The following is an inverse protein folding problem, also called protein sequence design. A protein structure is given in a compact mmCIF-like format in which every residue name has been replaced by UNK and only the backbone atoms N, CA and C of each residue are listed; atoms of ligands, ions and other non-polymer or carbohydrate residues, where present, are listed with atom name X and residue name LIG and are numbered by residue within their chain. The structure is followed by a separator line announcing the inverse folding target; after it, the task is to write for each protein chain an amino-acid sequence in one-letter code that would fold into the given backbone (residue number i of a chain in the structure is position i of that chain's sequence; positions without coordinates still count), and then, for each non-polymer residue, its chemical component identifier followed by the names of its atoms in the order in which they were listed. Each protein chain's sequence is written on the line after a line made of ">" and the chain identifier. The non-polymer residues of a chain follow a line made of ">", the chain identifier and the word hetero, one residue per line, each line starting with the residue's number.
data_IF_084777538636
#
_entry.id   IF_084777538636
#
_cell.length_a   1.000
_cell.length_b   1.000
_cell.length_c   1.000
_cell.angle_alpha   90.00
_cell.angle_beta   90.00
_cell.angle_gamma   90.00
#
_symmetry.space_group_name_H-M   'P 1'
#
loop_
_entity.id
_entity.type
_entity.pdbx_description
1 polymer ?
#
# COMPACT_ATOMS: atom_id res chain seq x y z
N UNK A 1 -21.11 -24.41 -8.50
CA UNK A 1 -19.80 -24.16 -9.39
C UNK A 1 -19.39 -22.97 -8.83
N UNK A 2 -17.76 -22.80 -8.22
CA UNK A 2 -17.24 -21.62 -7.20
C UNK A 2 -16.91 -20.63 -7.69
N UNK A 3 -17.06 -19.37 -6.89
CA UNK A 3 -17.47 -17.81 -7.77
C UNK A 3 -15.97 -18.17 -8.55
N UNK A 4 -14.57 -18.46 -7.75
CA UNK A 4 -13.32 -18.33 -7.94
C UNK A 4 -12.30 -19.71 -7.90
N UNK A 5 -11.40 -19.43 -8.56
CA UNK A 5 -10.61 -20.61 -8.47
C UNK A 5 -9.50 -19.94 -7.67
N UNK A 6 -9.06 -18.81 -7.39
CA UNK A 6 -8.22 -18.64 -6.30
C UNK A 6 -8.85 -17.10 -5.79
N UNK A 7 -9.19 -16.82 -4.64
CA UNK A 7 -8.85 -15.59 -3.63
C UNK A 7 -7.73 -15.58 -3.17
N UNK A 8 -7.35 -14.30 -3.53
CA UNK A 8 -6.27 -13.54 -2.48
C UNK A 8 -6.61 -12.83 -1.69
N UNK A 9 -6.64 -12.76 -0.35
CA UNK A 9 -6.78 -11.82 0.98
C UNK A 9 -5.46 -11.38 1.13
N UNK A 10 -5.75 -9.93 -0.09
CA UNK A 10 -4.50 -8.58 0.74
C UNK A 10 -3.48 -8.11 -0.80
N UNK A 11 -3.59 -7.19 -1.24
CA UNK A 11 -3.26 -6.97 -2.29
C UNK A 11 -1.77 -6.04 -2.30
N UNK A 12 -0.94 -6.35 -1.35
CA UNK A 12 0.15 -6.23 -1.22
C UNK A 12 1.23 -6.77 -2.24
N UNK A 13 2.56 -6.18 -1.85
CA UNK A 13 3.52 -7.44 -2.96
C UNK A 13 3.21 -8.62 -3.14
N UNK A 14 3.33 -9.67 -1.88
CA UNK A 14 2.96 -11.23 -2.12
C UNK A 14 1.79 -11.19 -2.94
N UNK A 15 0.65 -10.70 -2.41
CA UNK A 15 -0.44 -10.80 -3.18
C UNK A 15 -0.84 -10.27 -5.02
N UNK A 16 -0.24 -8.84 -4.96
CA UNK A 16 -0.90 -8.47 -6.39
C UNK A 16 -0.03 -9.41 -7.40
N UNK A 17 1.24 -9.69 -7.09
CA UNK A 17 1.96 -10.48 -7.67
C UNK A 17 1.43 -11.92 -8.08
N UNK A 18 0.96 -12.55 -6.58
CA UNK A 18 0.09 -13.83 -7.21
C UNK A 18 -1.36 -13.81 -7.79
N UNK A 19 -1.80 -12.89 -7.36
CA UNK A 19 -2.89 -13.16 -8.43
C UNK A 19 -2.98 -12.86 -9.69
N UNK A 20 -2.10 -11.77 -10.17
CA UNK A 20 -1.87 -11.49 -11.31
C UNK A 20 -0.98 -12.76 -12.35
N UNK A 21 -0.20 -13.89 -11.40
CA UNK A 21 0.63 -14.81 -12.26
C UNK A 21 -0.86 -15.91 -12.17
N UNK A 22 -1.34 -16.14 -11.09
CA UNK A 22 -3.05 -16.84 -11.17
C UNK A 22 -3.50 -16.82 -12.31
N UNK A 23 -3.84 -15.32 -12.60
CA UNK A 23 -4.71 -15.02 -13.97
C UNK A 23 -3.95 -15.24 -15.01
N UNK A 24 -2.97 -15.34 -14.78
CA UNK A 24 -1.99 -15.76 -15.97
C UNK A 24 -1.94 -16.63 -16.64
N UNK A 25 -1.96 -17.79 -15.78
CA UNK A 25 -2.20 -19.39 -15.92
C UNK A 25 -3.90 -19.36 -15.77
N UNK A 26 -4.74 -18.87 -16.58
CA UNK A 26 -6.02 -19.09 -16.97
C UNK A 26 -6.96 -19.04 -15.65
N UNK A 27 -6.36 -19.36 -14.38
CA UNK A 27 -7.29 -18.80 -13.12
C UNK A 27 -8.10 -18.06 -12.61
N UNK A 28 -9.09 -18.31 -12.93
CA UNK A 28 -10.36 -16.69 -12.27
C UNK A 28 -9.80 -16.61 -11.19
N UNK A 29 -9.90 -15.70 -10.90
CA UNK A 29 -8.95 -14.84 -9.63
C UNK A 29 -9.38 -13.67 -9.14
N UNK A 30 -9.72 -13.41 -7.70
CA UNK A 30 -10.10 -12.54 -7.29
C UNK A 30 -8.87 -11.86 -6.20
N UNK A 31 -9.24 -10.52 -6.11
CA UNK A 31 -7.87 -10.12 -5.08
C UNK A 31 -9.18 -9.22 -4.09
N UNK A 32 -9.16 -9.66 -2.33
CA UNK A 32 -10.20 -8.76 -1.40
C UNK A 32 -9.13 -7.79 -0.49
N UNK A 33 -9.02 -6.51 -1.21
CA UNK A 33 -8.32 -5.82 -0.27
C UNK A 33 -8.82 -4.51 0.71
N UNK A 34 -8.78 -4.19 2.06
CA UNK A 34 -9.56 -3.20 2.80
C UNK A 34 -9.19 -1.73 2.46
N UNK A 35 -7.85 -1.69 1.90
CA UNK A 35 -7.12 -0.73 2.19
C UNK A 35 -7.05 -0.19 0.31
N UNK A 36 -5.54 0.68 -0.19
CA UNK A 36 -4.85 0.56 -0.96
C UNK A 36 -4.08 -0.28 -1.62
N UNK A 37 -4.35 -0.45 -2.99
CA UNK A 37 -3.50 -1.47 -3.44
C UNK A 37 -1.81 -1.67 -3.30
N UNK A 38 -1.10 -2.45 -3.70
CA UNK A 38 0.10 -2.66 -3.02
C UNK A 38 0.64 -2.42 -2.01
N UNK A 39 -0.11 -2.31 -1.03
CA UNK A 39 0.37 -2.99 0.54
C UNK A 39 1.27 -1.57 1.28
N UNK A 40 1.32 -2.13 2.21
CA UNK A 40 2.55 -1.20 3.06
C UNK A 40 3.98 -0.56 2.08
N UNK A 41 4.82 -1.65 1.34
CA UNK A 41 5.49 -0.82 0.11
C UNK A 41 5.21 0.10 -0.38
N UNK A 42 4.13 0.59 -1.09
CA UNK A 42 3.75 1.43 -2.35
C UNK A 42 3.24 2.53 -1.33
N UNK A 43 2.57 2.18 -0.15
CA UNK A 43 1.70 3.37 0.32
C UNK A 43 1.75 3.75 1.86
N UNK A 44 2.71 2.78 2.46
CA UNK A 44 3.31 3.12 3.79
C UNK A 44 4.66 3.06 4.06
N UNK A 45 5.43 2.57 3.36
CA UNK A 45 6.99 1.90 3.19
C UNK A 45 7.89 2.28 2.43
N UNK A 46 8.23 1.61 1.55
CA UNK A 46 9.28 1.50 0.69
C UNK A 46 9.11 2.57 -0.47
N UNK A 47 8.20 2.77 -0.49
CA UNK A 47 7.76 4.05 -2.06
C UNK A 47 7.89 5.33 -1.24
N UNK A 48 6.81 5.62 -0.06
CA UNK A 48 6.71 6.65 0.51
C UNK A 48 8.90 7.40 1.51
N UNK A 49 8.88 6.40 1.90
CA UNK A 49 10.16 6.60 2.62
C UNK A 49 11.59 7.36 0.99
N UNK A 50 11.45 6.50 0.24
CA UNK A 50 12.35 6.82 -1.02
C UNK A 50 12.25 8.08 -1.35
N UNK A 51 10.44 8.31 -1.05
CA UNK A 51 10.19 9.99 -1.93
C UNK A 51 10.63 10.99 -1.24
N UNK A 52 10.41 10.93 0.27
CA UNK A 52 10.89 11.87 1.17
C UNK A 52 12.28 12.12 1.11
N UNK A 53 13.34 10.85 1.22
CA UNK A 53 15.03 11.00 1.33
C UNK A 53 14.98 11.53 0.17
N UNK A 54 14.37 11.49 -1.16
CA UNK A 54 14.55 11.85 -2.34
C UNK A 54 14.75 13.12 -2.38
N UNK A 55 13.66 14.12 -1.70
CA UNK A 55 12.95 15.31 -1.29
C UNK A 55 14.17 15.82 -0.55
N UNK A 56 14.43 15.46 0.24
CA UNK A 56 15.65 15.67 1.51
C UNK A 56 16.98 15.60 0.89
N UNK A 57 17.18 14.93 -0.22
CA UNK A 57 18.62 14.84 -0.90
C UNK A 57 18.88 16.18 -1.85
N UNK A 58 17.75 16.10 -2.67
CA UNK A 58 17.71 17.55 -3.11
C UNK A 58 17.62 18.64 -2.32
N UNK A 59 17.08 18.88 -1.49
CA UNK A 59 17.20 19.86 -0.59
C UNK A 59 18.56 20.19 -0.29
N UNK A 60 19.68 19.45 0.72
CA UNK A 60 20.50 18.67 1.21
C UNK A 60 21.51 19.07 -0.24
N UNK A 61 21.37 19.20 -1.09
CA UNK A 61 22.24 19.14 -2.37
C UNK A 61 21.84 20.82 -2.89
N UNK A 62 21.29 21.17 -2.82
CA UNK A 62 20.85 22.47 -2.89
C UNK A 62 21.68 23.48 -2.08
N UNK A 63 21.32 23.54 -0.99
CA UNK A 63 21.91 24.03 0.28
C UNK A 63 23.43 23.74 0.12
N UNK A 64 24.27 22.16 -0.18
CA UNK A 64 25.76 22.52 -0.09
C UNK A 64 26.62 22.12 -0.63
N UNK A 65 25.90 22.16 -2.22
CA UNK A 65 26.31 21.17 -3.37
C UNK A 65 27.74 22.41 -4.00
N UNK A 66 28.57 22.51 -4.07
CA UNK A 66 28.83 23.28 -4.85
C UNK A 66 30.35 22.74 -5.56
N UNK A 67 30.16 21.22 -5.48
CA UNK A 67 31.48 20.31 -5.75
C UNK A 67 31.45 20.17 -7.37
N UNK A 68 30.16 20.89 -7.84
CA UNK A 68 29.98 20.39 -9.44
C UNK A 68 30.22 21.90 -9.91
N UNK A 69 30.15 22.87 -9.79
CA UNK A 69 30.62 24.41 -9.76
C UNK A 69 28.66 25.11 -9.68
N UNK A 70 28.14 24.33 -9.26
CA UNK A 70 26.27 24.73 -9.46
C UNK A 70 26.33 25.42 -8.10
N UNK A 71 26.04 26.85 -8.30
CA UNK A 71 25.73 28.16 -7.10
C UNK A 71 23.87 28.18 -6.72
N UNK A 72 23.26 27.90 -6.10
CA UNK A 72 22.04 27.76 -6.01
C UNK A 72 21.54 29.05 -4.94
N UNK A 73 21.36 30.10 -5.14
CA UNK A 73 20.82 31.08 -4.37
C UNK A 73 19.85 31.03 -3.57
N UNK A 74 19.27 30.43 -2.06
CA UNK A 74 18.55 30.25 -1.27
C UNK A 74 17.75 29.17 -1.84
N UNK A 75 18.08 28.00 -1.26
CA UNK A 75 17.02 26.79 -1.54
C UNK A 75 15.71 27.16 -0.16
N UNK A 76 14.56 26.44 -0.11
CA UNK A 76 13.97 26.44 0.24
C UNK A 76 13.04 25.08 0.65
N UNK A 77 12.56 24.04 1.67
CA UNK A 77 11.60 23.32 1.24
C UNK A 77 10.35 23.47 1.87
N UNK A 78 8.95 23.24 1.16
CA UNK A 78 7.56 23.11 1.92
C UNK A 78 7.11 21.83 1.95
N UNK A 79 7.02 21.28 3.65
CA UNK A 79 6.75 20.35 3.45
C UNK A 79 5.28 19.80 3.09
N UNK A 80 4.59 20.78 3.13
CA UNK A 80 3.19 19.99 2.52
C UNK A 80 2.94 19.95 1.30
N UNK A 81 4.27 20.49 0.46
CA UNK A 81 3.96 20.04 -1.11
C UNK A 81 5.17 18.86 -0.89
N UNK A 82 6.39 18.69 -0.20
CA UNK A 82 7.04 17.31 -0.31
C UNK A 82 5.74 16.15 0.26
N UNK A 83 5.30 15.99 1.30
CA UNK A 83 4.08 15.15 1.20
C UNK A 83 3.03 15.06 0.44
N UNK A 84 2.84 16.41 -0.38
CA UNK A 84 1.72 16.25 -1.37
C UNK A 84 2.68 15.27 -2.61
N UNK A 85 3.31 15.56 -3.14
CA UNK A 85 4.56 15.14 -4.11
C UNK A 85 4.31 13.38 -3.46
N UNK A 86 4.67 12.92 -2.31
CA UNK A 86 4.91 11.46 -1.86
C UNK A 86 3.30 11.06 -2.49
N UNK A 87 2.70 11.41 -1.67
CA UNK A 87 0.91 10.61 -1.74
C UNK A 87 0.69 10.48 -3.42
N UNK A 88 0.79 11.38 -3.86
CA UNK A 88 0.76 11.88 -5.64
C UNK A 88 1.68 10.16 -5.91
N UNK A 89 2.98 10.33 -6.03
CA UNK A 89 3.59 8.71 -6.50
C UNK A 89 3.23 7.79 -6.11
N UNK A 90 2.61 7.47 -4.76
CA UNK A 90 1.91 6.65 -3.92
C UNK A 90 0.47 5.82 -4.93
N UNK A 91 -0.23 7.03 -4.88
CA UNK A 91 -1.70 6.82 -5.39
C UNK A 91 -1.80 6.24 -7.24
N UNK A 92 -0.46 7.35 -7.38
CA UNK A 92 -0.42 6.48 -9.23
C UNK A 92 0.31 5.22 -9.39
N UNK A 93 1.37 4.90 -8.34
CA UNK A 93 1.81 3.43 -8.45
C UNK A 93 0.29 2.48 -7.75
N UNK A 94 0.08 2.75 -7.06
CA UNK A 94 -1.56 1.99 -6.68
C UNK A 94 -2.61 2.10 -7.74
N UNK A 95 -3.02 2.82 -8.26
CA UNK A 95 -3.80 2.87 -9.56
C UNK A 95 -3.33 1.99 -10.67
N UNK A 96 -1.89 1.97 -10.66
CA UNK A 96 -1.43 1.33 -11.71
C UNK A 96 -1.54 -0.41 -11.48
N UNK A 97 -1.56 -0.50 -10.38
CA UNK A 97 -1.88 -1.79 -10.16
C UNK A 97 -3.60 -2.16 -10.02
N UNK A 98 -3.96 -1.71 -10.06
CA UNK A 98 -5.99 -1.80 -10.35
C UNK A 98 -6.29 -2.13 -11.68
N UNK A 99 -5.23 -1.07 -12.71
CA UNK A 99 -5.39 -1.18 -13.79
C UNK A 99 -4.21 -2.52 -14.72
N UNK A 100 -3.06 -3.09 -13.78
CA UNK A 100 -3.15 -4.27 -14.32
C UNK A 100 -4.11 -5.38 -13.50
N UNK A 101 -4.57 -5.91 -12.57
CA UNK A 101 -5.35 -6.18 -12.59
C UNK A 101 -6.86 -6.34 -13.43
N UNK A 102 -7.05 -5.14 -13.56
CA UNK A 102 -8.40 -4.80 -14.45
C UNK A 102 -8.06 -5.65 -16.35
N UNK A 103 -6.69 -5.27 -16.66
CA UNK A 103 -6.31 -5.81 -18.13
C UNK A 103 -5.79 -7.38 -17.93
N UNK A 104 -5.18 -8.32 -16.53
CA UNK A 104 -5.37 -9.19 -16.76
C UNK A 104 -6.66 -9.81 -16.13
N UNK A 105 -8.04 -9.24 -16.18
CA UNK A 105 -9.49 -9.59 -15.38
C UNK A 105 -8.97 -10.34 -14.07
N UNK A 106 -8.40 -9.95 -13.56
CA UNK A 106 -8.58 -10.31 -11.52
C UNK A 106 -9.21 -9.39 -11.34
N UNK A 107 -10.23 -9.60 -10.47
CA UNK A 107 -11.68 -8.93 -9.84
C UNK A 107 -10.80 -8.47 -8.23
N UNK A 108 -11.16 -6.89 -7.83
CA UNK A 108 -10.59 -6.39 -7.23
C UNK A 108 -11.58 -6.21 -6.22
N UNK A 109 -11.89 -6.99 -5.10
CA UNK A 109 -13.54 -7.17 -4.04
C UNK A 109 -12.74 -5.92 -2.88
N UNK A 110 -13.42 -4.94 -2.74
CA UNK A 110 -12.73 -3.44 -1.82
C UNK A 110 -13.24 -4.18 -0.88
N UNK A 111 -13.14 -4.30 0.52
CA UNK A 111 -13.57 -4.71 2.21
C UNK A 111 -12.79 -5.53 2.64
N UNK A 112 -13.11 -5.64 3.61
CA UNK A 112 -12.05 -6.45 4.91
C UNK A 112 -12.87 -8.00 4.88
N UNK A 113 -11.62 -8.90 4.37
CA UNK A 113 -11.92 -10.52 4.34
C UNK A 113 -12.13 -11.04 5.72
N UNK A 114 -12.94 -11.97 5.80
CA UNK A 114 -12.68 -13.00 7.00
C UNK A 114 -13.29 -14.23 6.08
N UNK A 115 -12.79 -15.97 6.92
CA UNK A 115 -12.48 -16.97 6.15
C UNK A 115 -13.12 -17.86 7.49
N UNK A 116 -14.42 -17.94 7.13
CA UNK A 116 -15.63 -18.98 8.33
C UNK A 116 -15.33 -20.19 8.26
N UNK A 117 -15.21 -20.55 6.93
CA UNK A 117 -15.45 -22.03 6.57
C UNK A 117 -14.17 -22.39 5.95
N UNK A 118 -14.07 -23.75 5.20
CA UNK A 118 -13.41 -24.18 4.22
C UNK A 118 -14.11 -23.39 3.10
N UNK A 119 -13.01 -22.61 1.97
CA UNK A 119 -13.66 -22.46 0.66
C UNK A 119 -14.19 -21.07 0.65
N UNK A 120 -14.80 -20.26 2.09
CA UNK A 120 -15.58 -19.79 2.10
C UNK A 120 -14.81 -18.51 2.70
N UNK A 121 -15.08 -17.51 1.81
CA UNK A 121 -14.81 -15.90 1.62
C UNK A 121 -15.93 -15.03 2.33
N UNK A 122 -15.73 -14.56 3.74
CA UNK A 122 -16.94 -12.86 3.75
C UNK A 122 -16.01 -11.96 3.38
N UNK A 123 -16.88 -10.63 2.63
CA UNK A 123 -15.73 -9.75 2.60
C UNK A 123 -16.99 -8.80 2.82
N UNK A 124 -16.39 -7.74 3.82
CA UNK A 124 -17.06 -6.73 4.41
C UNK A 124 -16.60 -5.36 4.05
N UNK A 125 -18.00 -4.31 3.60
CA UNK A 125 -17.73 -2.73 3.08
C UNK A 125 -18.95 -2.46 3.61
N UNK A 126 -18.85 -1.07 3.23
CA UNK A 126 -19.73 -0.29 3.72
C UNK A 126 -21.51 -0.09 3.46
N UNK A 127 -21.06 -1.10 2.16
CA UNK A 127 -22.31 -1.40 1.47
C UNK A 127 -23.15 -2.80 2.31
N UNK A 128 -22.42 -3.39 3.60
CA UNK A 128 -22.67 -4.78 4.09
C UNK A 128 -21.60 -6.07 3.72
N UNK A 129 -22.26 -7.02 3.92
CA UNK A 129 -21.49 -8.21 3.85
C UNK A 129 -21.73 -9.23 2.72
N UNK A 130 -20.81 -9.60 1.49
CA UNK A 130 -21.02 -10.36 0.91
C UNK A 130 -19.67 -11.63 0.28
N UNK A 131 -20.69 -13.03 0.12
CA UNK A 131 -19.81 -14.42 0.77
C UNK A 131 -19.69 -14.28 -0.96
N UNK A 132 -18.52 -14.85 -1.11
CA UNK A 132 -17.58 -15.67 -1.93
C UNK A 132 -17.05 -17.17 -1.90
N UNK A 133 -17.15 -17.94 -3.13
CA UNK A 133 -16.71 -19.18 -2.77
C UNK A 133 -15.37 -19.48 -3.67
N UNK A 134 -14.51 -20.20 -3.07
CA UNK A 134 -12.75 -20.31 -4.13
C UNK A 134 -12.52 -21.71 -3.56
N UNK A 135 -11.71 -22.45 -4.69
CA UNK A 135 -11.27 -23.65 -4.46
C UNK A 135 -9.86 -23.51 -3.66
N UNK A 136 -9.17 -22.51 -3.75
CA UNK A 136 -7.82 -21.87 -3.04
C UNK A 136 -8.10 -20.84 -2.51
N UNK A 137 -7.75 -20.55 -1.57
CA UNK A 137 -7.73 -18.93 -1.04
C UNK A 137 -6.30 -18.62 -0.33
N UNK A 138 -5.46 -17.69 -1.24
CA UNK A 138 -3.89 -17.53 -0.53
C UNK A 138 -4.22 -16.25 0.39
N UNK A 139 -4.11 -16.53 1.60
CA UNK A 139 -3.26 -15.33 2.69
C UNK A 139 -2.02 -14.57 2.05
N UNK A 140 -2.73 -13.20 2.02
CA UNK A 140 -1.16 -12.51 2.25
C UNK A 140 -1.76 -10.75 2.65
N UNK A 141 -2.22 -10.92 3.75
CA UNK A 141 -2.40 -9.91 4.88
C UNK A 141 -1.28 -8.68 4.75
N UNK A 142 -0.22 -9.36 4.82
CA UNK A 142 0.83 -8.23 5.06
C UNK A 142 1.00 -8.09 6.74
N UNK A 143 2.01 -7.34 7.25
CA UNK A 143 1.37 -6.91 8.44
C UNK A 143 1.53 -5.35 8.95
N UNK A 144 1.44 -5.23 10.41
CA UNK A 144 1.38 -3.72 10.70
C UNK A 144 2.18 -3.26 12.06
N UNK A 145 2.94 -1.68 12.06
CA UNK A 145 3.37 -1.62 12.66
C UNK A 145 3.23 -2.41 14.51
N UNK A 146 3.81 -2.82 14.97
CA UNK A 146 3.72 -3.65 16.63
C UNK A 146 4.02 -2.29 17.61
N UNK A 147 2.90 -2.17 18.44
CA UNK A 147 2.81 -1.20 20.09
C UNK A 147 3.41 -2.03 20.97
N UNK A 148 4.80 -2.56 21.24
CA UNK A 148 4.90 -2.73 22.55
C UNK A 148 4.75 -2.35 24.08
N UNK A 149 4.55 -2.80 24.98
CA UNK A 149 4.20 -1.90 26.35
C UNK A 149 5.28 -1.82 26.50
N UNK A 150 6.10 -0.91 26.02
CA UNK A 150 7.36 0.60 26.11
C UNK A 150 6.59 1.72 27.10
N UNK A 151 6.73 2.25 27.98
CA UNK A 151 6.41 3.34 28.92
C UNK A 151 6.50 4.52 28.12
N UNK A 152 5.47 4.92 27.95
CA UNK A 152 5.74 6.52 26.94
C UNK A 152 5.43 5.85 25.25
N UNK A 153 4.68 5.08 24.96
CA UNK A 153 4.57 4.71 23.48
C UNK A 153 2.89 5.29 23.01
N UNK A 154 2.41 5.88 24.18
CA UNK A 154 1.32 6.71 24.12
C UNK A 154 0.95 8.15 24.29
N UNK A 155 2.52 8.48 25.14
CA UNK A 155 2.67 9.94 25.01
C UNK A 155 2.51 10.43 23.79
N UNK A 156 2.04 11.95 23.30
CA UNK A 156 1.73 13.20 22.37
C UNK A 156 3.06 13.02 21.65
N UNK A 157 3.19 13.11 20.29
CA UNK A 157 4.20 13.37 19.22
C UNK A 157 5.32 11.96 19.13
N UNK A 158 4.54 10.52 19.70
CA UNK A 158 5.46 9.24 19.54
C UNK A 158 4.58 8.67 18.62
N UNK A 159 5.15 8.53 17.44
CA UNK A 159 4.37 8.34 16.22
C UNK A 159 4.99 6.70 15.69
N UNK A 160 4.20 5.88 15.40
CA UNK A 160 4.67 4.79 13.97
C UNK A 160 5.13 5.13 13.08
N UNK A 161 5.89 4.06 12.34
CA UNK A 161 6.13 4.18 10.77
C UNK A 161 4.75 4.26 9.65
N UNK A 162 3.78 4.08 10.11
CA UNK A 162 2.56 4.14 9.06
C UNK A 162 2.00 5.92 9.54
N UNK A 163 2.15 6.32 10.96
CA UNK A 163 1.87 7.77 11.00
C UNK A 163 2.04 8.54 10.51
N UNK A 164 3.76 8.21 10.66
CA UNK A 164 4.74 9.17 10.01
C UNK A 164 4.83 9.25 8.46
N UNK A 165 4.51 8.16 8.14
CA UNK A 165 4.82 8.40 6.52
C UNK A 165 3.00 8.50 5.72
N UNK A 166 2.40 8.45 6.76
CA UNK A 166 0.93 8.56 5.89
C UNK A 166 1.10 10.66 6.13
N UNK A 167 1.44 11.45 6.79
CA UNK A 167 1.58 12.67 7.09
C UNK A 167 0.32 12.91 8.04
N UNK A 168 0.55 13.04 9.39
CA UNK A 168 -0.56 13.91 9.98
C UNK A 168 -0.05 15.45 9.80
N UNK A 169 -0.78 16.19 9.76
CA UNK A 169 -0.78 17.74 10.15
C UNK A 169 -0.35 17.89 11.10
N UNK A 170 1.37 17.97 10.87
CA UNK A 170 2.22 18.45 12.47
C UNK A 170 2.79 20.05 11.86
#
# INVERSE_FOLDING_TARGET
>A
MRDYQLIVIGAGPGGYMAALRAAKLGLRTAVVESREAGGTCLNRGCVPTKTLLHASKIYRDACTGTHAGIHIDGARADLAEIFNYKRQISQKLSSGIESLFKGAKVELLRGRASITEPGTVHVTADGGETVYTADNILVATGSAPARPPIPGLDLPGVMTSDELLEGTDT
#
